data_IF_906775458979
#
_entry.id   IF_906775458979
#
_cell.length_a   1.000
_cell.length_b   1.000
_cell.length_c   1.000
_cell.angle_alpha   90.00
_cell.angle_beta   90.00
_cell.angle_gamma   90.00
#
_symmetry.space_group_name_H-M   'P 1'
#
loop_
_entity.id
_entity.type
_entity.pdbx_description
1 polymer ?
#
# COMPACT_ATOMS: atom_id res chain seq x y z
N UNK A 1 64.14 -4.60 56.22
CA UNK A 1 64.07 -5.53 54.83
C UNK A 1 62.92 -4.97 53.86
N UNK A 2 63.92 -4.49 53.24
CA UNK A 2 62.60 -4.01 51.89
C UNK A 2 63.58 -3.71 50.22
N UNK A 3 62.94 -4.62 49.29
CA UNK A 3 63.64 -4.83 48.15
C UNK A 3 63.70 -4.13 47.30
N UNK A 4 64.54 -3.71 46.17
CA UNK A 4 64.53 -2.73 45.46
C UNK A 4 63.53 -2.26 44.42
N UNK A 5 63.96 -1.09 43.53
CA UNK A 5 63.06 -0.69 42.47
C UNK A 5 63.66 -1.56 41.64
N UNK A 6 62.55 -1.84 40.28
CA UNK A 6 62.72 -1.71 39.04
C UNK A 6 61.85 -0.97 38.04
N UNK A 7 62.21 -0.59 36.99
CA UNK A 7 62.11 0.39 36.53
C UNK A 7 60.72 0.53 35.41
N UNK A 8 59.84 1.05 35.22
CA UNK A 8 59.10 1.59 34.14
C UNK A 8 59.31 2.91 33.24
N UNK A 9 59.20 2.52 32.01
CA UNK A 9 59.85 3.25 31.14
C UNK A 9 58.33 4.62 30.37
N UNK A 10 59.61 5.79 29.98
CA UNK A 10 59.26 6.73 29.81
C UNK A 10 57.65 7.06 29.04
N UNK A 11 57.25 8.22 28.96
CA UNK A 11 56.34 8.42 28.11
C UNK A 11 56.62 9.37 26.70
N UNK A 12 55.50 9.02 25.69
CA UNK A 12 55.23 10.05 24.96
C UNK A 12 53.51 10.82 24.98
N UNK A 13 53.43 11.95 24.48
CA UNK A 13 52.45 12.42 24.80
C UNK A 13 51.82 12.82 23.65
N UNK A 14 50.41 12.28 22.85
CA UNK A 14 49.80 12.65 22.28
C UNK A 14 48.90 13.67 22.60
N UNK A 15 49.24 15.08 21.59
CA UNK A 15 48.57 16.18 21.51
C UNK A 15 46.93 16.29 21.40
N UNK A 16 46.22 17.02 22.09
CA UNK A 16 45.42 17.74 22.18
C UNK A 16 45.60 18.13 20.85
N UNK A 17 44.40 17.99 19.70
CA UNK A 17 43.74 18.54 18.76
C UNK A 17 42.70 18.90 18.93
N UNK A 18 41.34 19.41 18.86
CA UNK A 18 40.36 20.31 18.98
C UNK A 18 40.02 20.52 17.54
N UNK A 19 38.37 20.25 16.88
CA UNK A 19 37.74 20.43 15.94
C UNK A 19 38.34 20.23 14.64
N UNK A 20 37.61 20.32 13.64
CA UNK A 20 35.88 19.95 13.30
C UNK A 20 35.35 18.50 12.81
N UNK A 21 33.92 18.63 13.30
CA UNK A 21 33.18 17.71 13.29
C UNK A 21 32.27 18.10 11.42
N UNK A 22 33.18 16.90 10.69
CA UNK A 22 32.62 17.37 9.15
C UNK A 22 31.47 16.45 9.00
N UNK A 23 30.53 17.07 9.70
CA UNK A 23 29.35 16.10 9.30
C UNK A 23 28.42 16.49 8.29
N UNK A 24 29.19 16.43 7.01
CA UNK A 24 28.55 16.11 5.86
C UNK A 24 26.98 15.53 5.51
N UNK A 25 26.22 16.23 6.61
CA UNK A 25 24.93 16.05 6.57
C UNK A 25 24.39 16.62 5.62
N UNK A 26 24.39 16.62 4.17
CA UNK A 26 23.76 17.24 2.83
C UNK A 26 21.91 17.36 3.31
N UNK A 27 21.73 18.11 4.20
CA UNK A 27 20.80 18.16 4.74
C UNK A 27 19.77 18.57 2.98
N UNK A 28 19.30 17.13 2.98
CA UNK A 28 17.88 16.42 2.50
C UNK A 28 17.06 17.20 3.09
N UNK A 29 16.93 18.79 3.68
CA UNK A 29 15.61 19.47 4.29
C UNK A 29 14.48 18.71 3.59
N UNK A 30 13.94 17.49 3.62
CA UNK A 30 12.42 17.01 3.50
C UNK A 30 11.59 18.19 4.60
N UNK A 31 11.12 18.93 3.32
CA UNK A 31 9.92 19.86 3.62
C UNK A 31 8.77 19.25 4.03
N UNK A 32 9.11 18.50 5.42
CA UNK A 32 7.84 18.26 5.82
C UNK A 32 6.98 19.11 6.10
N UNK A 33 6.00 19.18 5.02
CA UNK A 33 5.02 19.94 5.35
C UNK A 33 4.22 19.72 6.63
N UNK A 34 4.00 20.91 7.27
CA UNK A 34 3.31 21.03 8.95
C UNK A 34 2.32 20.57 8.87
N UNK A 35 1.79 19.85 8.14
CA UNK A 35 0.78 18.60 8.79
C UNK A 35 0.95 16.70 7.57
N UNK A 36 2.28 16.73 7.19
CA UNK A 36 2.43 15.39 6.83
C UNK A 36 2.77 14.49 8.05
N UNK A 37 2.46 13.07 8.31
CA UNK A 37 2.98 12.04 8.89
C UNK A 37 3.44 11.08 8.11
N UNK A 38 4.21 10.24 8.50
CA UNK A 38 5.00 9.12 8.28
C UNK A 38 3.79 7.99 8.68
N UNK A 39 3.48 6.75 8.21
CA UNK A 39 2.93 5.62 8.36
C UNK A 39 3.35 4.92 9.00
N UNK A 40 3.76 4.13 10.39
CA UNK A 40 4.05 3.44 11.04
C UNK A 40 3.54 2.26 10.53
N UNK A 41 4.70 1.48 9.92
CA UNK A 41 4.72 -0.08 9.54
C UNK A 41 4.98 -1.10 10.15
N UNK A 42 5.30 -1.15 11.62
CA UNK A 42 6.07 -1.84 12.24
C UNK A 42 4.55 -2.65 12.38
N UNK A 43 4.79 -3.90 11.99
CA UNK A 43 3.30 -4.52 12.55
C UNK A 43 2.25 -5.23 11.92
N UNK A 44 2.64 -4.22 10.49
CA UNK A 44 2.02 -4.38 9.13
C UNK A 44 1.72 -5.43 8.06
N UNK A 45 1.64 -6.58 8.31
CA UNK A 45 1.96 -7.94 7.41
C UNK A 45 1.19 -7.43 6.38
N UNK A 46 1.65 -7.22 5.05
CA UNK A 46 0.69 -6.87 3.95
C UNK A 46 0.34 -8.34 3.51
N UNK A 47 -0.69 -9.02 3.91
CA UNK A 47 -1.62 -10.46 3.54
C UNK A 47 -2.78 -10.10 2.07
N UNK A 48 -2.91 -8.91 1.86
CA UNK A 48 -4.25 -8.51 0.59
C UNK A 48 -5.19 -9.62 0.71
N UNK A 49 -5.94 -9.92 2.06
CA UNK A 49 -6.44 -11.21 2.01
C UNK A 49 -7.59 -10.09 1.00
N UNK A 50 -8.31 -9.37 0.37
CA UNK A 50 -9.21 -8.93 0.33
C UNK A 50 -9.21 -9.51 -1.41
N UNK A 51 -8.17 -9.92 -1.82
CA UNK A 51 -7.54 -10.39 -3.07
C UNK A 51 -8.48 -11.90 -3.61
N UNK A 52 -8.45 -12.83 -2.61
CA UNK A 52 -9.05 -13.96 -2.42
C UNK A 52 -10.14 -14.29 -2.33
N UNK A 53 -11.21 -12.69 -1.69
CA UNK A 53 -12.76 -12.50 -1.36
C UNK A 53 -13.44 -13.23 -2.60
N UNK A 54 -14.57 -13.35 -2.09
CA UNK A 54 -15.48 -13.95 -3.54
C UNK A 54 -16.91 -13.18 -2.89
N UNK A 55 -17.80 -12.90 -3.76
CA UNK A 55 -19.29 -12.01 -3.82
C UNK A 55 -19.37 -13.27 -3.10
N UNK A 56 -20.37 -12.21 -1.65
CA UNK A 56 -21.91 -13.18 -1.60
C UNK A 56 -22.98 -13.97 -2.97
N UNK A 57 -23.32 -13.33 -3.40
CA UNK A 57 -23.94 -13.82 -4.48
C UNK A 57 -22.89 -14.95 -5.15
N UNK A 58 -21.57 -14.84 -5.41
CA UNK A 58 -21.15 -16.08 -5.85
C UNK A 58 -20.75 -17.30 -5.26
N UNK A 59 -20.26 -17.24 -3.67
CA UNK A 59 -20.55 -18.95 -2.81
C UNK A 59 -22.30 -19.26 -2.11
N UNK A 60 -22.99 -17.69 -2.22
CA UNK A 60 -24.36 -18.45 -1.59
C UNK A 60 -25.41 -18.51 -2.78
N UNK A 61 -25.71 -19.82 -3.17
CA UNK A 61 -26.60 -20.62 -4.61
C UNK A 61 -27.91 -19.62 -4.27
N UNK A 62 -28.59 -19.27 -2.50
CA UNK A 62 -29.14 -18.86 -2.58
C UNK A 62 -29.95 -17.15 -3.04
N UNK A 63 -28.74 -16.38 -2.30
CA UNK A 63 -28.69 -15.37 -3.06
C UNK A 63 -28.73 -15.08 -4.46
N UNK A 64 -27.72 -16.01 -5.07
CA UNK A 64 -27.98 -15.92 -6.50
C UNK A 64 -29.00 -16.10 -7.32
N UNK A 65 -29.85 -16.98 -6.66
CA UNK A 65 -31.09 -17.17 -7.22
C UNK A 65 -32.46 -16.25 -7.26
N UNK A 66 -32.13 -15.45 -5.96
CA UNK A 66 -32.90 -14.31 -5.85
C UNK A 66 -32.37 -12.68 -6.61
N UNK A 67 -31.51 -12.92 -6.93
CA UNK A 67 -31.02 -11.91 -7.33
C UNK A 67 -31.08 -12.00 -9.36
N UNK A 68 -31.08 -13.26 -9.97
CA UNK A 68 -31.80 -13.51 -11.03
C UNK A 68 -32.82 -13.48 -11.06
N UNK A 69 -33.81 -14.20 -9.93
CA UNK A 69 -35.29 -14.08 -9.92
C UNK A 69 -35.65 -12.16 -10.50
N UNK A 70 -35.45 -11.47 -9.38
CA UNK A 70 -35.54 -10.48 -9.35
C UNK A 70 -35.35 -9.55 -10.31
N UNK A 71 -34.06 -10.03 -10.92
CA UNK A 71 -33.84 -9.36 -12.16
C UNK A 71 -34.74 -9.81 -13.26
N UNK A 72 -35.22 -10.81 -13.40
CA UNK A 72 -35.83 -11.49 -14.82
C UNK A 72 -37.21 -10.49 -14.19
N UNK A 73 -38.14 -10.17 -13.02
CA UNK A 73 -39.17 -10.09 -12.81
C UNK A 73 -38.83 -7.94 -12.88
N UNK A 74 -37.82 -7.52 -12.39
CA UNK A 74 -38.07 -6.21 -12.77
C UNK A 74 -37.42 -5.61 -14.26
N UNK A 75 -36.94 -6.68 -15.20
CA UNK A 75 -36.88 -6.59 -16.36
C UNK A 75 -38.26 -6.37 -17.55
N UNK A 76 -39.22 -6.76 -17.23
CA UNK A 76 -40.54 -6.33 -17.83
C UNK A 76 -41.24 -4.78 -17.65
N UNK A 77 -40.88 -4.25 -16.08
CA UNK A 77 -40.80 -3.30 -16.06
C UNK A 77 -40.22 -2.30 -16.14
N UNK A 78 -38.59 -2.61 -16.60
CA UNK A 78 -37.70 -1.37 -17.04
C UNK A 78 -38.44 -0.63 -17.86
N UNK A 79 -37.82 0.57 -17.97
CA UNK A 79 -37.88 1.75 -19.04
C UNK A 79 -36.04 2.12 -19.42
N UNK A 80 -35.54 1.09 -20.29
CA UNK A 80 -34.40 1.51 -20.77
C UNK A 80 -34.12 3.07 -21.41
N UNK A 81 -35.00 4.01 -21.30
CA UNK A 81 -34.60 5.45 -21.65
C UNK A 81 -34.42 5.87 -20.30
N UNK A 82 -34.27 5.51 -18.99
CA UNK A 82 -34.06 6.24 -18.06
C UNK A 82 -32.82 5.69 -17.34
N UNK A 83 -31.92 4.91 -18.25
CA UNK A 83 -30.46 4.71 -17.88
C UNK A 83 -29.76 5.82 -16.90
N UNK A 84 -29.27 5.20 -15.84
CA UNK A 84 -28.17 6.39 -15.87
C UNK A 84 -26.81 6.13 -16.02
N UNK A 85 -25.78 6.55 -15.95
CA UNK A 85 -24.35 6.49 -16.48
C UNK A 85 -24.06 5.08 -15.24
N UNK A 86 -24.30 5.12 -14.42
CA UNK A 86 -23.99 3.85 -13.29
C UNK A 86 -24.76 2.55 -13.39
N UNK A 87 -25.94 2.67 -14.30
CA UNK A 87 -26.69 1.43 -15.06
C UNK A 87 -26.24 0.88 -15.85
N UNK A 88 -25.49 1.91 -17.01
CA UNK A 88 -24.65 1.28 -18.37
C UNK A 88 -23.34 0.44 -17.55
N UNK A 89 -22.26 1.74 -16.68
CA UNK A 89 -21.26 1.07 -16.13
C UNK A 89 -21.11 -0.21 -15.39
N UNK A 90 -22.15 -0.26 -14.55
CA UNK A 90 -22.42 -1.64 -14.38
C UNK A 90 -22.83 -2.66 -15.08
N UNK A 91 -23.96 -3.02 -16.14
CA UNK A 91 -24.32 -3.72 -16.87
C UNK A 91 -23.46 -4.22 -17.18
N UNK A 92 -21.92 -3.66 -18.36
CA UNK A 92 -20.66 -3.67 -18.63
C UNK A 92 -19.95 -4.44 -18.00
N UNK A 93 -19.88 -3.96 -16.72
CA UNK A 93 -18.94 -4.76 -15.78
C UNK A 93 -19.61 -5.99 -15.32
N UNK A 94 -20.69 -6.73 -15.23
CA UNK A 94 -21.40 -7.85 -14.80
C UNK A 94 -21.40 -8.56 -16.36
N UNK A 95 -21.52 -8.11 -17.35
CA UNK A 95 -21.45 -8.37 -19.10
C UNK A 95 -20.02 -9.06 -19.11
N UNK A 96 -18.86 -8.19 -18.88
CA UNK A 96 -17.67 -9.08 -18.74
C UNK A 96 -17.14 -9.51 -17.81
N UNK A 97 -17.77 -10.22 -16.78
CA UNK A 97 -17.80 -11.08 -15.44
C UNK A 97 -17.09 -10.11 -14.30
N UNK A 98 -17.17 -8.89 -14.17
CA UNK A 98 -16.20 -8.14 -13.57
C UNK A 98 -17.07 -7.99 -12.39
N UNK A 99 -16.50 -8.51 -10.91
CA UNK A 99 -16.64 -7.39 -9.40
C UNK A 99 -16.05 -7.35 -8.91
N UNK A 100 -16.05 -6.70 -7.59
CA UNK A 100 -15.64 -5.71 -6.85
C UNK A 100 -14.22 -6.64 -6.27
N UNK A 101 -13.77 -7.69 -6.34
CA UNK A 101 -12.91 -8.40 -5.93
C UNK A 101 -11.92 -9.21 -6.87
N UNK A 102 -12.28 -9.38 -8.04
CA UNK A 102 -11.78 -9.38 -9.23
C UNK A 102 -11.33 -8.33 -9.83
N UNK A 103 -11.73 -6.88 -10.10
CA UNK A 103 -11.07 -5.94 -10.05
C UNK A 103 -9.82 -5.71 -9.35
N UNK A 104 -10.30 -5.36 -7.88
CA UNK A 104 -9.04 -5.25 -6.93
C UNK A 104 -8.00 -5.86 -7.06
N UNK A 105 -7.95 -7.43 -7.37
CA UNK A 105 -7.08 -7.95 -7.45
C UNK A 105 -6.56 -8.04 -9.00
N UNK A 106 -7.02 -7.46 -10.25
CA UNK A 106 -6.46 -7.25 -11.38
C UNK A 106 -5.81 -5.72 -11.47
N UNK A 107 -6.44 -4.61 -10.93
CA UNK A 107 -5.60 -3.45 -10.89
C UNK A 107 -4.35 -2.89 -10.13
N UNK A 108 -4.60 -4.14 -9.11
CA UNK A 108 -3.34 -4.41 -7.94
C UNK A 108 -2.21 -5.38 -9.16
N UNK A 109 -2.28 -5.80 -9.90
CA UNK A 109 -1.02 -6.65 -10.50
C UNK A 109 -0.05 -5.42 -11.06
N UNK A 110 1.44 -6.42 -11.07
CA UNK A 110 2.58 -5.65 -11.30
C UNK A 110 2.86 -5.15 -10.05
N UNK A 111 4.24 -4.53 -10.49
CA UNK A 111 4.84 -3.75 -9.34
C UNK A 111 4.58 -2.49 -9.17
N UNK A 112 5.05 -2.00 -7.75
CA UNK A 112 4.34 -0.65 -7.57
C UNK A 112 5.08 0.59 -8.68
N UNK A 113 5.92 0.20 -9.02
CA UNK A 113 6.21 1.91 -10.18
C UNK A 113 5.51 1.41 -11.70
N UNK A 114 4.86 0.24 -11.93
CA UNK A 114 4.43 -0.10 -13.08
C UNK A 114 3.00 0.36 -13.02
N UNK A 115 2.36 0.30 -11.71
CA UNK A 115 1.08 1.05 -11.29
C UNK A 115 0.87 2.69 -11.33
N UNK A 116 2.30 3.41 -10.74
CA UNK A 116 2.65 4.80 -10.91
C UNK A 116 2.91 4.71 -11.97
N UNK A 117 3.45 4.56 -13.26
CA UNK A 117 4.06 5.16 -14.25
C UNK A 117 2.59 4.84 -15.21
N UNK A 118 1.28 4.00 -15.21
CA UNK A 118 -0.01 3.66 -15.72
C UNK A 118 -0.82 4.89 -15.33
N UNK A 119 -0.62 5.43 -13.65
CA UNK A 119 -1.54 6.26 -13.18
C UNK A 119 -1.32 7.75 -14.13
N UNK A 120 0.33 7.94 -14.33
CA UNK A 120 0.78 9.18 -14.63
C UNK A 120 0.79 8.92 -16.55
N UNK A 121 0.39 8.22 -16.90
CA UNK A 121 0.32 8.17 -17.82
C UNK A 121 -2.02 8.13 -18.62
N UNK A 122 -2.55 8.14 -17.71
CA UNK A 122 -3.89 8.53 -17.80
C UNK A 122 -4.54 9.99 -17.97
#
# INVERSE_FOLDING_TARGET
>A
MSSPVVAAPMAAPMSMMEEPLENDHDDHEENNSTYSAELQVEGIEDHRNEEERVTEAEKNERVQKQLMALSSELAEARDDSKKTKNDILHTENVQAGRDKYKTLRQIRMGNTKQRIDEFEAL
#
